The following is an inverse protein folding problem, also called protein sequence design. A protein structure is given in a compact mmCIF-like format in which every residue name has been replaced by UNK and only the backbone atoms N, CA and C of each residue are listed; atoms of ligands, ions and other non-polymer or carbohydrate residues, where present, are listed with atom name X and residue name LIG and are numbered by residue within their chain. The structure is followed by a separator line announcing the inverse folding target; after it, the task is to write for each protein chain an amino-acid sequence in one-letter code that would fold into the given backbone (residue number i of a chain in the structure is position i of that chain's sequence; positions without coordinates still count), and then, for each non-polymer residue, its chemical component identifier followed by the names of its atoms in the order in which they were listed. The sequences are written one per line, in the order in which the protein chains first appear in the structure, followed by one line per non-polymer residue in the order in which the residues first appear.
data_IF_088782872523
#
_entry.id   IF_088782872523
#
_cell.length_a   1.000
_cell.length_b   1.000
_cell.length_c   1.000
_cell.angle_alpha   90.00
_cell.angle_beta   90.00
_cell.angle_gamma   90.00
#
_symmetry.space_group_name_H-M   'P 1'
#
loop_
_entity.id
_entity.type
_entity.pdbx_description
1 polymer ?
#
# COMPACT_ATOMS: atom_id res chain seq x y z
N UNK A 1 45.23 -36.48 47.11
CA UNK A 1 44.05 -36.74 46.90
C UNK A 1 43.33 -35.56 46.48
N UNK A 2 42.87 -35.77 44.76
CA UNK A 2 42.26 -34.25 44.70
C UNK A 2 41.12 -34.56 43.40
N UNK A 3 41.03 -35.71 42.88
CA UNK A 3 40.45 -36.19 41.24
C UNK A 3 38.99 -36.50 41.72
N UNK A 4 38.53 -36.93 43.33
CA UNK A 4 36.96 -37.22 43.76
C UNK A 4 35.92 -36.25 43.70
N UNK A 5 36.24 -34.93 44.02
CA UNK A 5 35.52 -34.08 44.09
C UNK A 5 34.85 -33.65 42.55
N UNK A 6 35.13 -33.81 41.54
CA UNK A 6 35.19 -33.34 40.38
C UNK A 6 33.53 -33.91 39.87
N UNK A 7 33.28 -35.45 40.07
CA UNK A 7 32.71 -36.28 39.38
C UNK A 7 31.58 -36.17 40.33
N UNK A 8 31.78 -35.84 41.27
CA UNK A 8 30.30 -35.95 42.31
C UNK A 8 29.76 -34.87 42.57
N UNK A 9 30.04 -33.77 41.86
CA UNK A 9 29.20 -32.11 41.50
C UNK A 9 28.49 -32.64 40.53
N UNK A 10 29.44 -32.99 39.32
CA UNK A 10 28.52 -33.02 38.22
C UNK A 10 27.15 -33.66 38.14
N UNK A 11 26.54 -34.64 38.84
CA UNK A 11 25.34 -35.16 38.70
C UNK A 11 24.33 -34.51 39.44
N UNK A 12 24.87 -33.71 40.73
CA UNK A 12 24.03 -32.61 41.45
C UNK A 12 23.57 -31.34 41.04
N UNK A 13 24.38 -31.17 39.82
CA UNK A 13 23.88 -29.81 39.08
C UNK A 13 22.66 -29.65 38.35
N UNK A 14 22.97 -30.83 37.84
CA UNK A 14 21.93 -31.24 36.67
C UNK A 14 20.88 -31.89 37.21
N UNK A 15 20.92 -32.43 38.67
CA UNK A 15 19.53 -32.83 39.01
C UNK A 15 18.94 -31.41 39.71
N UNK A 16 19.35 -30.33 40.09
CA UNK A 16 19.11 -29.52 40.72
C UNK A 16 18.23 -28.85 39.57
N UNK A 17 19.13 -28.61 38.60
CA UNK A 17 18.34 -27.92 37.25
C UNK A 17 16.86 -28.09 36.55
N UNK A 18 16.66 -29.48 37.07
CA UNK A 18 15.12 -30.50 36.24
C UNK A 18 14.23 -30.12 37.59
N UNK A 19 14.84 -30.07 38.95
CA UNK A 19 13.81 -29.85 39.80
C UNK A 19 13.18 -28.18 39.66
N UNK A 20 14.27 -27.21 39.24
CA UNK A 20 13.82 -25.97 39.00
C UNK A 20 12.90 -25.49 38.12
N UNK A 21 12.75 -26.77 37.09
CA UNK A 21 11.83 -27.11 36.06
C UNK A 21 10.48 -27.16 36.34
N UNK A 22 10.33 -27.40 37.85
CA UNK A 22 9.03 -28.42 38.29
C UNK A 22 8.33 -27.42 39.47
N UNK A 23 9.26 -26.45 39.82
CA UNK A 23 7.92 -25.79 40.76
C UNK A 23 7.78 -24.58 40.84
N UNK A 24 7.35 -24.42 39.70
CA UNK A 24 6.60 -22.96 39.48
C UNK A 24 4.81 -23.30 38.98
N UNK A 25 4.27 -23.23 40.64
CA UNK A 25 3.21 -23.48 40.50
C UNK A 25 3.35 -22.70 42.14
N UNK A 26 2.90 -21.58 42.10
CA UNK A 26 2.07 -21.05 43.59
C UNK A 26 0.95 -21.11 43.94
N UNK A 27 0.51 -21.96 45.27
CA UNK A 27 -1.14 -21.51 45.87
C UNK A 27 -1.45 -20.10 46.33
N UNK A 28 -2.80 -19.98 46.39
CA UNK A 28 -3.99 -21.14 47.19
C UNK A 28 -5.33 -20.35 46.87
N UNK A 29 -5.51 -21.33 47.33
CA UNK A 29 -7.20 -21.60 48.23
C UNK A 29 -8.62 -20.88 47.72
N UNK A 30 -9.81 -21.53 46.81
CA UNK A 30 -10.56 -21.31 47.05
C UNK A 30 -11.66 -22.21 46.46
N UNK A 31 -12.71 -22.93 46.88
CA UNK A 31 -13.76 -23.23 46.67
C UNK A 31 -15.01 -22.72 47.09
N UNK A 32 -16.42 -21.89 46.72
CA UNK A 32 -17.25 -22.97 46.59
C UNK A 32 -17.95 -22.88 45.21
N UNK A 33 -19.18 -23.47 44.69
CA UNK A 33 -20.10 -23.80 44.11
C UNK A 33 -20.09 -23.82 42.44
N UNK A 34 -21.18 -24.27 41.75
CA UNK A 34 -20.98 -24.81 40.66
C UNK A 34 -21.65 -24.13 39.79
N UNK A 35 -21.68 -24.06 38.57
CA UNK A 35 -22.16 -24.02 37.40
C UNK A 35 -21.60 -24.53 35.75
N UNK A 36 -22.54 -25.40 35.31
CA UNK A 36 -21.45 -26.34 33.58
C UNK A 36 -21.87 -25.37 32.68
N UNK A 37 -19.82 -24.42 32.39
CA UNK A 37 -19.50 -24.15 31.63
C UNK A 37 -19.61 -24.90 30.21
N UNK A 38 -20.06 -25.17 29.16
CA UNK A 38 -19.85 -25.90 27.85
C UNK A 38 -18.56 -25.37 27.35
N UNK A 39 -18.31 -27.28 26.51
CA UNK A 39 -16.52 -27.43 26.41
C UNK A 39 -16.33 -25.67 25.12
N UNK A 40 -15.20 -25.34 25.79
CA UNK A 40 -14.63 -24.46 25.16
C UNK A 40 -13.81 -25.15 23.63
N UNK A 41 -13.93 -25.34 22.14
CA UNK A 41 -12.65 -25.83 21.43
C UNK A 41 -11.63 -25.70 21.48
N UNK A 42 -10.55 -26.29 22.24
CA UNK A 42 -9.22 -26.18 22.55
C UNK A 42 -8.72 -26.38 20.63
N UNK A 43 -8.89 -25.34 20.35
CA UNK A 43 -8.16 -24.84 19.15
C UNK A 43 -6.81 -25.42 19.43
N UNK A 44 -6.03 -26.86 19.20
CA UNK A 44 -4.84 -27.43 18.54
C UNK A 44 -4.07 -26.56 18.13
N UNK A 45 -2.84 -25.49 18.35
CA UNK A 45 -2.29 -24.52 17.41
C UNK A 45 -1.12 -25.20 17.44
N UNK A 46 -0.76 -26.52 16.58
CA UNK A 46 0.55 -26.96 16.77
C UNK A 46 -0.07 -28.08 14.90
N UNK A 47 -0.84 -27.05 14.44
CA UNK A 47 -0.64 -27.27 12.56
C UNK A 47 0.78 -26.67 11.93
N UNK A 48 1.38 -27.17 11.33
CA UNK A 48 2.22 -27.13 9.75
C UNK A 48 1.18 -26.34 8.76
N UNK A 49 0.84 -25.39 9.30
CA UNK A 49 0.11 -24.36 7.87
C UNK A 49 0.45 -23.85 6.93
N UNK A 50 0.54 -24.50 5.63
CA UNK A 50 1.18 -23.40 4.56
C UNK A 50 0.26 -21.78 4.88
N UNK A 51 1.54 -21.03 4.94
CA UNK A 51 1.08 -19.59 4.87
C UNK A 51 0.18 -19.45 3.75
N UNK A 52 -0.14 -19.63 2.89
CA UNK A 52 -1.14 -19.37 1.66
C UNK A 52 -3.02 -19.72 2.93
N UNK A 53 -2.86 -21.19 3.11
CA UNK A 53 -3.70 -21.68 3.78
C UNK A 53 -4.46 -20.88 5.04
N UNK A 54 -3.48 -19.83 5.98
CA UNK A 54 -3.81 -19.27 6.81
C UNK A 54 -4.23 -17.82 6.56
N UNK A 55 -3.62 -17.35 4.93
CA UNK A 55 -4.14 -15.70 4.57
C UNK A 55 -5.37 -16.32 3.78
N UNK A 56 -5.74 -17.22 3.37
CA UNK A 56 -7.09 -17.73 3.16
C UNK A 56 -8.51 -17.83 4.11
N UNK A 57 -8.08 -18.53 5.34
CA UNK A 57 -9.17 -18.71 6.44
C UNK A 57 -9.07 -16.84 7.20
N UNK A 58 -8.71 -16.06 7.29
CA UNK A 58 -8.83 -14.84 7.68
C UNK A 58 -8.68 -13.56 7.28
N UNK A 59 -9.48 -13.26 6.12
CA UNK A 59 -9.20 -12.26 5.61
C UNK A 59 -9.56 -10.67 6.24
N UNK A 60 -10.59 -11.41 7.68
CA UNK A 60 -10.06 -9.65 8.63
C UNK A 60 -8.88 -9.43 9.51
N UNK A 61 -8.37 -10.36 9.76
CA UNK A 61 -7.00 -10.23 10.50
C UNK A 61 -5.80 -9.92 9.68
N UNK A 62 -5.99 -10.45 7.85
CA UNK A 62 -5.35 -9.65 6.95
C UNK A 62 -5.73 -8.06 6.84
N UNK A 63 -6.71 -8.16 6.70
CA UNK A 63 -7.26 -6.38 6.47
C UNK A 63 -6.86 -5.28 7.73
N UNK A 64 -7.13 -5.78 8.89
CA UNK A 64 -6.40 -5.20 10.36
C UNK A 64 -5.08 -5.38 10.39
N UNK A 65 -4.07 -5.97 9.82
CA UNK A 65 -2.75 -5.79 9.97
C UNK A 65 -2.40 -5.25 9.02
N UNK A 66 -2.65 -5.32 7.57
CA UNK A 66 -2.57 -3.93 6.89
C UNK A 66 -3.13 -2.77 7.01
N UNK A 67 -4.19 -2.70 7.75
CA UNK A 67 -4.91 -1.21 7.93
C UNK A 67 -3.75 -0.83 9.10
N UNK A 68 -3.16 -1.73 9.61
CA UNK A 68 -2.13 -1.21 11.09
C UNK A 68 -1.15 -0.12 10.16
N UNK A 69 -1.05 1.09 11.36
CA UNK A 69 0.02 2.36 10.73
C UNK A 69 1.27 1.79 10.28
N UNK A 70 1.85 0.79 11.31
CA UNK A 70 3.09 0.06 10.89
C UNK A 70 3.64 -0.05 9.74
N UNK A 71 1.81 -0.85 9.64
CA UNK A 71 2.35 -1.65 7.89
C UNK A 71 1.87 -0.93 6.99
N UNK A 72 1.21 -0.05 7.22
CA UNK A 72 1.04 1.15 5.89
C UNK A 72 2.23 1.67 5.86
N UNK A 73 3.34 2.03 6.33
CA UNK A 73 4.17 2.57 6.20
C UNK A 73 5.47 1.70 5.34
N UNK A 74 5.16 0.55 6.13
CA UNK A 74 5.72 -0.63 4.99
C UNK A 74 5.70 -0.77 3.53
N UNK A 75 3.96 -0.59 3.47
CA UNK A 75 3.17 -0.83 2.19
C UNK A 75 3.77 0.29 1.27
N UNK A 76 3.48 1.52 2.32
CA UNK A 76 4.04 2.89 1.30
C UNK A 76 5.27 3.17 0.47
N UNK A 77 6.29 2.67 1.68
CA UNK A 77 7.45 2.30 1.34
C UNK A 77 8.10 1.14 0.06
N UNK A 78 7.50 0.15 0.01
CA UNK A 78 7.53 -1.05 -0.91
C UNK A 78 6.74 -0.52 -2.21
N UNK A 79 6.09 0.16 -2.53
CA UNK A 79 4.98 0.53 -3.25
C UNK A 79 6.08 1.74 -3.84
N UNK A 80 6.70 2.50 -2.94
CA UNK A 80 7.19 3.49 -3.79
C UNK A 80 9.11 3.28 -4.11
N UNK A 81 8.82 1.93 -4.29
CA UNK A 81 10.55 0.79 -4.35
C UNK A 81 11.02 1.39 -5.97
N UNK A 82 12.09 1.17 -6.28
CA UNK A 82 12.17 1.83 -7.74
C UNK A 82 11.44 0.34 -8.82
N UNK A 83 11.33 -0.70 -8.12
CA UNK A 83 11.13 -1.85 -9.10
C UNK A 83 9.21 -1.51 -9.00
N UNK A 84 9.08 -0.88 -8.13
CA UNK A 84 7.34 -1.23 -8.48
C UNK A 84 7.12 -0.02 -8.75
N UNK A 85 7.83 1.39 -9.06
CA UNK A 85 7.59 2.29 -9.68
C UNK A 85 7.93 2.19 -11.27
N UNK A 86 9.24 1.17 -11.44
CA UNK A 86 9.18 0.82 -13.24
C UNK A 86 7.90 -0.16 -13.35
N UNK A 87 7.92 -0.83 -12.36
CA UNK A 87 6.26 -1.70 -12.88
C UNK A 87 4.74 -0.71 -12.88
N UNK A 88 5.25 0.30 -11.99
CA UNK A 88 3.63 0.95 -12.53
C UNK A 88 3.90 1.87 -14.00
N UNK A 89 5.41 2.44 -14.51
CA UNK A 89 5.71 2.96 -15.54
C UNK A 89 4.93 2.02 -16.56
N UNK A 90 5.35 0.55 -16.50
CA UNK A 90 4.77 -0.31 -17.68
C UNK A 90 3.57 -0.20 -17.84
N UNK A 91 2.84 -0.55 -16.51
CA UNK A 91 1.35 -0.60 -16.66
C UNK A 91 1.18 0.67 -16.97
N UNK A 92 1.88 1.95 -16.97
CA UNK A 92 1.27 3.02 -17.68
C UNK A 92 1.49 3.47 -19.32
N UNK A 93 2.65 2.51 -19.88
CA UNK A 93 2.59 1.94 -21.37
C UNK A 93 1.70 1.17 -21.96
N UNK A 94 0.73 0.55 -21.26
CA UNK A 94 0.10 -0.56 -21.66
C UNK A 94 -1.42 0.36 -22.33
N UNK A 95 -1.56 0.11 -23.58
CA UNK A 95 -2.71 0.31 -24.05
C UNK A 95 -4.38 0.23 -23.23
N UNK A 96 -4.47 -0.57 -22.83
CA UNK A 96 -6.19 -0.32 -21.72
C UNK A 96 -5.86 0.68 -21.28
N UNK A 97 -4.80 0.81 -19.84
CA UNK A 97 -4.44 1.74 -19.10
C UNK A 97 -4.98 2.89 -19.64
N UNK A 98 -4.13 3.31 -20.78
CA UNK A 98 -3.71 4.42 -21.37
C UNK A 98 -5.64 5.01 -22.03
N UNK A 99 -6.10 3.77 -22.43
CA UNK A 99 -7.66 4.11 -23.05
C UNK A 99 -8.41 4.51 -21.50
N UNK A 100 -8.02 3.56 -20.35
CA UNK A 100 -9.17 3.87 -19.04
C UNK A 100 -8.84 5.36 -18.88
N UNK A 101 -7.30 5.84 -18.98
CA UNK A 101 -7.25 6.79 -18.43
C UNK A 101 -7.94 7.97 -19.29
N UNK A 102 -7.92 7.99 -20.85
CA UNK A 102 -8.52 8.58 -21.52
C UNK A 102 -9.86 9.27 -21.42
N UNK A 103 -10.56 7.70 -21.11
CA UNK A 103 -11.83 8.07 -20.62
C UNK A 103 -12.12 8.66 -19.66
N UNK A 104 -11.71 8.35 -18.81
CA UNK A 104 -12.04 8.81 -16.90
C UNK A 104 -11.57 10.46 -17.45
N UNK A 105 -11.04 10.75 -18.39
CA UNK A 105 -10.04 12.43 -18.59
C UNK A 105 -11.13 13.15 -19.49
N UNK A 106 -12.07 11.69 -20.12
CA UNK A 106 -12.85 12.33 -21.08
C UNK A 106 -14.44 12.77 -20.23
N UNK A 107 -14.70 12.27 -19.03
CA UNK A 107 -15.74 12.13 -18.30
C UNK A 107 -16.56 14.31 -17.58
N UNK A 108 -17.79 14.28 -17.98
CA UNK A 108 -18.41 15.79 -17.97
C UNK A 108 -17.57 16.15 -16.45
N UNK A 109 -17.20 15.44 -15.39
CA UNK A 109 -17.12 16.00 -13.97
C UNK A 109 -15.64 16.07 -13.86
N UNK A 110 -14.78 15.78 -14.95
CA UNK A 110 -13.26 16.46 -15.00
C UNK A 110 -13.20 17.45 -15.67
N UNK A 111 -14.21 17.61 -16.45
CA UNK A 111 -13.90 18.92 -17.24
C UNK A 111 -13.70 20.37 -16.33
N UNK A 112 -14.47 20.37 -14.74
CA UNK A 112 -14.40 21.27 -14.32
C UNK A 112 -12.79 21.11 -14.21
N UNK A 113 -12.07 20.98 -13.76
CA UNK A 113 -10.95 20.79 -12.75
C UNK A 113 -9.98 20.85 -13.90
N UNK A 114 -10.22 20.26 -15.39
CA UNK A 114 -9.55 20.76 -16.68
C UNK A 114 -9.38 21.74 -16.47
N UNK A 115 -10.56 22.54 -16.64
CA UNK A 115 -10.44 24.10 -17.26
C UNK A 115 -9.74 25.00 -16.07
N UNK A 116 -9.97 24.52 -14.83
CA UNK A 116 -9.35 25.39 -13.66
C UNK A 116 -7.54 25.01 -13.68
N UNK A 117 -7.71 23.88 -14.33
CA UNK A 117 -5.76 23.80 -14.05
C UNK A 117 -5.51 24.83 -15.70
N UNK A 118 -6.16 24.49 -16.72
CA UNK A 118 -5.70 25.44 -17.48
C UNK A 118 -5.53 26.90 -17.43
N UNK A 119 -6.76 27.41 -16.45
CA UNK A 119 -6.49 28.71 -16.30
C UNK A 119 -5.71 29.15 -15.27
N UNK A 120 -4.55 28.19 -14.57
CA UNK A 120 -4.14 28.78 -13.93
C UNK A 120 -2.72 29.55 -14.60
N UNK A 121 -2.67 30.36 -13.51
CA UNK A 121 -1.40 31.43 -14.19
C UNK A 121 -0.29 30.99 -14.30
N UNK A 122 -0.17 29.79 -13.17
CA UNK A 122 1.07 28.54 -13.08
C UNK A 122 1.39 28.20 -15.50
N UNK A 123 0.27 27.66 -15.48
CA UNK A 123 -0.10 26.71 -16.50
C UNK A 123 0.17 28.08 -17.87
N UNK A 124 0.41 29.52 -17.81
CA UNK A 124 0.51 30.57 -18.77
C UNK A 124 1.60 30.72 -19.68
N UNK A 125 2.65 30.28 -18.98
CA UNK A 125 4.06 30.33 -19.62
C UNK A 125 4.28 29.01 -20.34
N UNK A 126 3.47 27.86 -20.34
CA UNK A 126 3.65 26.77 -20.97
C UNK A 126 2.80 26.89 -22.03
N UNK A 127 1.49 27.84 -22.24
CA UNK A 127 0.88 27.66 -22.88
C UNK A 127 1.40 28.29 -24.30
N UNK A 128 2.27 29.74 -24.02
CA UNK A 128 3.08 30.77 -24.52
C UNK A 128 3.94 29.84 -25.35
N UNK A 129 4.89 29.35 -24.73
CA UNK A 129 5.59 28.84 -25.42
C UNK A 129 5.26 27.54 -26.09
N UNK A 130 4.12 26.61 -25.84
CA UNK A 130 3.11 25.80 -26.83
C UNK A 130 2.87 26.64 -28.20
N UNK A 131 2.35 28.02 -27.82
CA UNK A 131 2.21 28.59 -28.74
C UNK A 131 3.31 29.22 -29.93
N UNK A 132 4.78 29.41 -29.34
CA UNK A 132 5.64 30.14 -29.79
C UNK A 132 6.50 28.85 -30.64
N UNK A 133 6.43 27.50 -30.23
CA UNK A 133 6.81 26.50 -30.51
C UNK A 133 6.67 26.65 -32.54
N UNK A 134 8.24 26.72 -33.18
CA UNK A 134 7.94 26.41 -34.93
C UNK A 134 6.87 24.81 -35.68
N UNK A 135 6.85 24.24 -34.47
CA UNK A 135 6.15 23.13 -35.06
C UNK A 135 4.67 23.14 -34.80
N UNK A 136 4.19 24.40 -33.67
CA UNK A 136 3.36 24.28 -33.82
C UNK A 136 2.19 25.60 -35.09
N UNK A 137 3.55 25.81 -35.84
CA UNK A 137 3.40 27.16 -36.96
C UNK A 137 2.22 26.72 -38.10
N UNK A 138 2.37 25.04 -38.12
CA UNK A 138 1.42 24.42 -39.56
C UNK A 138 -0.06 24.90 -38.83
N UNK A 139 -0.42 24.05 -37.78
CA UNK A 139 -1.23 24.11 -36.92
C UNK A 139 -2.23 25.30 -36.58
N UNK A 140 -1.52 26.44 -36.00
CA UNK A 140 -1.97 27.97 -36.09
C UNK A 140 -2.07 28.60 -37.55
N UNK A 141 -1.55 28.36 -38.70
CA UNK A 141 -2.20 28.16 -39.90
C UNK A 141 -2.95 27.98 -40.13
N UNK A 142 -3.36 26.29 -39.93
CA UNK A 142 -4.89 26.14 -40.72
C UNK A 142 -6.23 26.54 -39.69
N UNK A 143 -5.83 27.26 -38.26
CA UNK A 143 -6.75 27.05 -37.45
C UNK A 143 -7.22 28.93 -38.14
N UNK A 144 -6.11 29.62 -38.09
CA UNK A 144 -6.51 30.95 -38.47
C UNK A 144 -7.51 30.60 -39.64
N UNK A 145 -7.27 29.73 -40.87
CA UNK A 145 -8.08 29.74 -42.27
C UNK A 145 -9.69 29.12 -41.76
N UNK A 146 -10.01 28.46 -40.70
CA UNK A 146 -11.05 27.54 -40.16
C UNK A 146 -12.22 29.10 -40.17
N UNK A 147 -12.84 28.67 -41.21
CA UNK A 147 -14.23 29.99 -41.56
C UNK A 147 -14.87 30.11 -40.03
N UNK A 148 -14.95 29.14 -38.56
CA UNK A 148 -15.52 29.77 -37.72
C UNK A 148 -14.53 30.68 -36.97
N UNK A 149 -13.37 30.83 -37.09
CA UNK A 149 -12.58 31.61 -36.64
C UNK A 149 -12.05 32.77 -37.50
N UNK A 150 -12.58 33.10 -38.61
CA UNK A 150 -12.98 34.45 -39.79
C UNK A 150 -13.41 35.71 -38.81
N UNK A 151 -14.74 35.49 -38.28
CA UNK A 151 -15.15 36.70 -37.72
C UNK A 151 -13.85 36.78 -36.65
N UNK A 152 -13.88 35.80 -35.66
CA UNK A 152 -12.56 36.70 -34.19
C UNK A 152 -11.11 37.21 -34.75
N UNK A 153 -10.52 36.86 -36.10
CA UNK A 153 -9.57 37.51 -37.10
C UNK A 153 -10.05 38.20 -37.39
N UNK A 154 -11.31 38.44 -38.16
CA UNK A 154 -11.20 39.95 -38.85
C UNK A 154 -11.43 40.91 -37.88
N UNK A 155 -12.07 40.94 -36.60
CA UNK A 155 -12.26 41.62 -35.10
C UNK A 155 -10.78 42.04 -34.55
N UNK A 156 -9.99 40.80 -34.65
CA UNK A 156 -8.54 41.38 -34.34
C UNK A 156 -7.98 41.97 -34.96
N UNK A 157 -8.01 42.36 -36.69
CA UNK A 157 -7.43 43.05 -37.46
C UNK A 157 -8.04 43.86 -37.85
N UNK A 158 -9.04 44.16 -36.97
CA UNK A 158 -9.69 45.88 -37.53
C UNK A 158 -9.29 46.67 -36.11
N UNK A 159 -9.14 46.46 -35.05
CA UNK A 159 -8.71 47.21 -33.88
C UNK A 159 -7.31 47.55 -34.06
#
# INVERSE_FOLDING_TARGET
MKAKKLYYSIPIITIFLIALLITGCTEPQKKPDQSPVTPSPQIDMMGQGDPSTMMNNNPEAMQNAMSAPENRQTMINAMGSPQMQTAMTDMMQDPAMQKNMAQMMSKPETRGSMVKMMSDPAMRQAMTDIMADPAMKATFKSMVKDPRLAPIAREALNQ
#
